data_IF_088658256793
#
_entry.id   IF_088658256793
#
_cell.length_a   1.000
_cell.length_b   1.000
_cell.length_c   1.000
_cell.angle_alpha   90.00
_cell.angle_beta   90.00
_cell.angle_gamma   90.00
#
_symmetry.space_group_name_H-M   'P 1'
#
loop_
_entity.id
_entity.type
_entity.pdbx_description
1 polymer ?
#
# COMPACT_ATOMS: atom_id res chain seq x y z
N UNK A 1 3.91 -16.22 15.48
CA UNK A 1 4.02 -17.56 13.96
C UNK A 1 2.86 -17.21 13.68
N UNK A 2 1.68 -17.72 14.20
CA UNK A 2 0.10 -17.69 13.61
C UNK A 2 -0.07 -17.02 12.59
N UNK A 3 0.00 -15.42 13.02
CA UNK A 3 -0.38 -14.28 12.30
C UNK A 3 -0.10 -14.27 11.33
N UNK A 4 1.11 -14.45 10.89
CA UNK A 4 2.42 -15.01 9.93
C UNK A 4 1.83 -15.68 8.79
N UNK A 5 1.58 -16.87 9.04
CA UNK A 5 0.63 -18.04 8.61
C UNK A 5 -0.52 -17.49 7.72
N UNK A 6 -1.32 -16.79 9.00
CA UNK A 6 -2.71 -16.47 8.16
C UNK A 6 -2.65 -15.21 7.02
N UNK A 7 -1.49 -14.39 7.38
CA UNK A 7 -1.04 -13.84 6.44
C UNK A 7 -0.25 -14.06 4.87
N UNK A 8 0.19 -15.20 5.46
CA UNK A 8 0.87 -16.03 3.92
C UNK A 8 -0.30 -16.69 3.08
N UNK A 9 -0.95 -17.65 3.73
CA UNK A 9 -2.41 -17.95 3.50
C UNK A 9 -3.21 -17.15 2.85
N UNK A 10 -3.31 -15.98 3.29
CA UNK A 10 -3.92 -15.06 2.31
C UNK A 10 -3.64 -14.55 1.08
N UNK A 11 -2.15 -14.40 0.77
CA UNK A 11 -1.42 -13.98 0.23
C UNK A 11 -1.04 -15.38 -0.71
N UNK A 12 -1.43 -16.76 -0.57
CA UNK A 12 -1.05 -17.69 -1.63
C UNK A 12 -2.64 -17.64 -2.21
N UNK A 13 -3.56 -17.40 -1.58
CA UNK A 13 -4.79 -16.91 -2.12
C UNK A 13 -5.22 -15.92 -3.17
N UNK A 14 -4.79 -14.83 -2.87
CA UNK A 14 -4.15 -13.84 -3.81
C UNK A 14 -3.84 -14.44 -5.20
N UNK A 15 -2.51 -14.84 -5.59
CA UNK A 15 -2.08 -15.75 -6.32
C UNK A 15 -2.30 -16.51 -6.34
N UNK A 16 -2.82 -17.58 -6.20
CA UNK A 16 -3.87 -18.53 -6.94
C UNK A 16 -5.37 -17.94 -7.81
N UNK A 17 -5.65 -16.63 -7.42
CA UNK A 17 -6.58 -16.05 -8.04
C UNK A 17 -5.64 -15.43 -9.65
N UNK A 18 -4.39 -15.27 -8.92
CA UNK A 18 -3.84 -14.51 -10.36
C UNK A 18 -3.45 -15.55 -11.26
N UNK A 19 -2.89 -16.31 -11.15
CA UNK A 19 -2.67 -17.65 -11.78
C UNK A 19 -3.97 -18.15 -12.52
N UNK A 20 -5.40 -17.83 -12.01
CA UNK A 20 -6.43 -18.40 -12.71
C UNK A 20 -6.79 -17.12 -13.54
N UNK A 21 -7.07 -15.51 -13.06
CA UNK A 21 -7.54 -14.52 -13.73
C UNK A 21 -6.49 -13.73 -15.17
N UNK A 22 -5.57 -14.03 -14.82
CA UNK A 22 -4.36 -13.06 -15.39
C UNK A 22 -4.11 -12.22 -14.60
N UNK A 23 -4.10 -11.50 -12.92
CA UNK A 23 -3.73 -10.42 -12.61
C UNK A 23 -4.37 -10.88 -11.21
N UNK A 24 -4.03 -9.71 -10.04
CA UNK A 24 -4.26 -9.99 -8.84
C UNK A 24 -5.68 -9.44 -9.12
N UNK A 25 -6.83 -9.59 -7.84
CA UNK A 25 -7.88 -9.92 -7.94
C UNK A 25 -8.16 -8.31 -7.64
N UNK A 26 -9.58 -7.84 -8.43
CA UNK A 26 -9.99 -6.18 -7.65
C UNK A 26 -10.00 -6.26 -5.86
N UNK A 27 -9.77 -5.31 -5.69
CA UNK A 27 -9.69 -4.78 -4.12
C UNK A 27 -11.13 -4.55 -3.82
N UNK A 28 -11.84 -4.13 -4.56
CA UNK A 28 -13.55 -3.97 -4.54
C UNK A 28 -14.04 -4.21 -5.96
N UNK A 29 -15.00 -4.72 -5.74
CA UNK A 29 -16.14 -4.54 -7.10
C UNK A 29 -16.96 -3.14 -7.73
N UNK A 30 -16.64 -2.28 -6.76
CA UNK A 30 -16.87 -1.18 -7.60
C UNK A 30 -16.48 -0.53 -9.10
N UNK A 31 -17.34 -0.37 -9.90
CA UNK A 31 -17.51 -0.26 -11.50
C UNK A 31 -16.14 0.65 -11.11
N UNK A 32 -14.87 0.82 -12.47
CA UNK A 32 -14.27 1.67 -12.82
C UNK A 32 -15.14 2.86 -13.30
N UNK A 33 -14.73 4.30 -12.79
CA UNK A 33 -15.85 5.30 -13.32
C UNK A 33 -14.25 5.83 -14.68
N UNK A 34 -15.69 7.14 -14.62
CA UNK A 34 -14.57 7.77 -16.10
C UNK A 34 -13.48 8.45 -15.62
N UNK A 35 -13.20 8.56 -14.73
CA UNK A 35 -11.81 9.40 -14.10
C UNK A 35 -10.95 8.78 -13.47
N UNK A 36 -9.74 8.71 -13.09
CA UNK A 36 -8.63 7.78 -12.44
C UNK A 36 -9.02 8.26 -10.72
N UNK A 37 -9.10 9.28 -10.85
CA UNK A 37 -9.68 9.13 -9.07
C UNK A 37 -11.00 9.55 -8.76
N UNK A 38 -11.35 8.19 -7.84
CA UNK A 38 -12.89 8.38 -7.36
C UNK A 38 -13.23 9.76 -6.64
N UNK A 39 -14.00 10.39 -7.03
CA UNK A 39 -14.48 11.64 -6.25
C UNK A 39 -15.16 10.91 -5.09
N UNK A 40 -15.23 10.33 -4.59
CA UNK A 40 -15.71 9.73 -3.11
C UNK A 40 -15.19 8.40 -2.60
N UNK A 41 -15.35 7.72 -1.66
CA UNK A 41 -15.43 6.31 -1.32
C UNK A 41 -16.13 5.87 -0.85
N UNK A 42 -17.18 6.75 -0.76
CA UNK A 42 -19.07 6.09 -0.52
C UNK A 42 -19.13 5.14 -1.94
N UNK A 43 -18.55 5.57 -3.31
CA UNK A 43 -18.58 4.77 -4.63
C UNK A 43 -17.78 3.35 -4.63
N UNK A 44 -17.04 3.09 -3.32
CA UNK A 44 -16.20 2.18 -3.04
C UNK A 44 -16.25 1.03 -1.85
N UNK A 45 -16.64 2.08 -0.79
CA UNK A 45 -16.25 0.94 -0.20
C UNK A 45 -18.21 -0.12 0.13
N UNK A 46 -19.29 0.90 -0.27
CA UNK A 46 -20.19 -0.75 -0.29
C UNK A 46 -20.18 -1.60 -1.02
N UNK A 47 -18.68 -1.56 -2.15
CA UNK A 47 -18.81 -3.33 -2.82
C UNK A 47 -18.12 -4.34 -1.87
N UNK A 48 -18.04 -5.86 -2.48
CA UNK A 48 -17.65 -6.68 -1.90
C UNK A 48 -15.98 -6.49 -2.09
N UNK A 49 -15.38 -6.56 -1.03
CA UNK A 49 -14.08 -6.74 -1.15
C UNK A 49 -13.14 -8.00 -2.01
N UNK A 50 -11.87 -8.00 -2.47
CA UNK A 50 -10.92 -8.63 -2.84
C UNK A 50 -11.07 -10.47 -1.88
N UNK A 51 -11.35 -9.84 -0.21
CA UNK A 51 -11.27 -11.63 0.54
C UNK A 51 -12.08 -12.19 -0.47
N UNK A 52 -13.48 -11.56 -0.65
CA UNK A 52 -14.94 -12.73 -1.13
C UNK A 52 -14.43 -12.92 -2.11
N UNK A 53 -13.71 -12.40 -3.61
CA UNK A 53 -12.99 -13.16 -4.51
C UNK A 53 -12.06 -14.58 -4.09
N UNK A 54 -11.39 -14.04 -3.01
CA UNK A 54 -10.24 -15.27 -2.51
C UNK A 54 -10.90 -16.60 -1.83
N UNK A 55 -11.85 -16.43 -1.54
CA UNK A 55 -12.66 -17.58 -0.71
C UNK A 55 -12.07 -18.60 -0.89
N UNK A 56 -12.33 -19.02 -2.57
CA UNK A 56 -12.35 -20.55 -2.98
C UNK A 56 -10.47 -21.00 -2.95
N UNK A 57 -9.81 -20.29 -2.58
CA UNK A 57 -8.23 -20.08 -2.69
C UNK A 57 -8.21 -20.47 -1.62
N UNK A 58 -8.84 -20.27 -0.05
CA UNK A 58 -8.34 -20.39 1.10
C UNK A 58 -9.82 -21.73 1.87
N UNK A 59 -10.26 -22.45 0.99
CA UNK A 59 -10.77 -23.77 1.53
C UNK A 59 -12.17 -23.45 2.03
N UNK A 60 -12.57 -22.10 1.35
CA UNK A 60 -14.20 -21.41 1.80
C UNK A 60 -14.44 -21.31 0.81
N UNK A 61 -14.88 -22.68 0.34
CA UNK A 61 -16.11 -22.84 -1.00
C UNK A 61 -17.65 -22.61 -0.30
N UNK A 62 -17.92 -23.13 0.78
CA UNK A 62 -19.57 -23.11 1.42
C UNK A 62 -19.55 -21.71 1.82
N UNK A 63 -19.04 -20.90 1.72
CA UNK A 63 -19.13 -19.39 2.54
C UNK A 63 -18.81 -18.64 0.44
N UNK A 64 -18.27 -18.82 -0.14
CA UNK A 64 -18.16 -18.40 -1.17
C UNK A 64 -19.44 -18.56 -1.95
N UNK A 65 -20.28 -19.51 -1.82
CA UNK A 65 -22.01 -19.89 -2.68
C UNK A 65 -22.78 -18.97 -1.57
N UNK A 66 -22.53 -18.48 -0.66
CA UNK A 66 -23.65 -17.57 -0.14
C UNK A 66 -23.51 -16.24 -0.37
N UNK A 67 -22.73 -15.55 -0.77
CA UNK A 67 -22.57 -14.34 -1.41
C UNK A 67 -22.77 -14.02 -3.08
N UNK A 68 -23.85 -13.32 -3.47
CA UNK A 68 -24.03 -12.88 -4.32
C UNK A 68 -23.23 -11.75 -5.01
N UNK A 69 -22.48 -12.22 -5.80
CA UNK A 69 -21.47 -11.58 -6.27
C UNK A 69 -21.69 -10.45 -7.31
N UNK A 70 -23.16 -10.40 -7.74
CA UNK A 70 -23.64 -9.08 -8.49
C UNK A 70 -24.65 -8.44 -7.86
N UNK A 71 -24.19 -8.30 -6.52
CA UNK A 71 -24.87 -7.68 -5.50
C UNK A 71 -23.51 -6.66 -4.68
N UNK A 72 -23.19 -5.55 -3.97
CA UNK A 72 -22.48 -4.97 -3.08
C UNK A 72 -22.87 -5.57 -1.90
N UNK A 73 -21.98 -5.29 -0.68
CA UNK A 73 -21.71 -6.10 0.12
C UNK A 73 -22.81 -5.48 1.46
N UNK A 74 -23.48 -4.36 1.26
CA UNK A 74 -24.72 -3.84 1.90
C UNK A 74 -26.09 -4.23 0.73
N UNK A 75 -26.32 -4.99 0.51
CA UNK A 75 -27.09 -5.96 -0.11
C UNK A 75 -26.95 -7.20 -0.34
N UNK A 76 -26.59 -7.82 0.46
CA UNK A 76 -26.43 -9.05 0.99
C UNK A 76 -27.32 -9.88 1.53
N UNK A 77 -27.81 -10.82 1.30
CA UNK A 77 -28.86 -11.68 2.18
C UNK A 77 -28.96 -10.89 3.59
N UNK A 78 -29.64 -10.98 4.12
CA UNK A 78 -29.69 -10.51 6.01
C UNK A 78 -30.18 -11.62 6.75
N UNK A 79 -30.60 -12.70 6.06
CA UNK A 79 -30.72 -13.96 6.67
C UNK A 79 -29.77 -14.85 6.88
N UNK A 80 -28.97 -14.87 5.28
CA UNK A 80 -27.84 -15.74 5.18
C UNK A 80 -26.13 -14.96 6.29
N UNK A 81 -26.78 -13.61 6.02
CA UNK A 81 -25.37 -12.86 6.18
C UNK A 81 -23.93 -12.89 6.46
N UNK A 82 -23.53 -13.74 5.53
CA UNK A 82 -22.56 -14.06 4.57
C UNK A 82 -21.40 -13.12 4.91
N UNK A 83 -21.29 -11.97 5.26
CA UNK A 83 -20.50 -10.98 5.64
C UNK A 83 -20.02 -11.24 6.95
N UNK A 84 -20.81 -11.75 7.96
CA UNK A 84 -20.69 -12.23 9.38
C UNK A 84 -19.67 -13.68 9.69
N UNK A 85 -19.67 -14.28 8.94
CA UNK A 85 -18.50 -15.33 9.16
C UNK A 85 -16.94 -14.77 9.57
N UNK A 86 -16.75 -15.59 10.49
CA UNK A 86 -15.28 -15.12 10.56
C UNK A 86 -14.25 -16.73 10.38
N UNK A 87 -13.51 -16.29 9.54
CA UNK A 87 -12.90 -16.82 8.71
C UNK A 87 -11.37 -16.80 9.75
N UNK A 88 -10.89 -18.23 10.18
CA UNK A 88 -9.40 -18.32 10.68
C UNK A 88 -8.07 -17.73 9.81
N UNK A 89 -8.16 -17.81 8.35
CA UNK A 89 -7.53 -17.72 8.01
C UNK A 89 -7.08 -16.00 7.66
N UNK A 90 -8.21 -14.87 8.47
CA UNK A 90 -8.45 -13.68 8.05
C UNK A 90 -7.93 -13.17 9.89
N UNK A 91 -7.75 -13.99 9.98
CA UNK A 91 -7.42 -13.71 11.50
C UNK A 91 -6.13 -13.69 12.51
N UNK A 92 -5.61 -12.74 12.89
CA UNK A 92 -4.65 -12.55 13.61
C UNK A 92 -4.64 -13.16 15.27
N UNK A 93 -4.48 -14.09 16.35
CA UNK A 93 -4.96 -14.05 17.33
C UNK A 93 -4.35 -13.06 18.45
N UNK A 94 -3.63 -12.36 18.16
CA UNK A 94 -2.49 -11.51 18.90
C UNK A 94 -3.73 -10.18 19.00
N UNK A 95 -4.81 -9.86 17.82
CA UNK A 95 -5.28 -8.82 18.12
C UNK A 95 -6.72 -9.05 18.90
N UNK A 96 -6.96 -10.13 18.95
CA UNK A 96 -8.65 -10.69 19.65
C UNK A 96 -9.57 -10.37 19.00
N UNK A 97 -9.39 -10.22 17.56
CA UNK A 97 -10.78 -9.93 16.51
C UNK A 97 -11.89 -11.07 16.64
N UNK A 98 -11.76 -12.54 17.34
CA UNK A 98 -12.73 -13.25 17.12
C UNK A 98 -13.76 -13.00 18.13
N UNK A 99 -15.05 -13.39 17.66
CA UNK A 99 -16.27 -12.47 17.77
C UNK A 99 -16.69 -11.14 17.54
N UNK A 100 -15.96 -10.38 16.95
CA UNK A 100 -16.04 -8.77 16.86
C UNK A 100 -16.93 -8.76 15.61
N UNK A 101 -17.60 -7.99 15.71
CA UNK A 101 -18.50 -7.74 14.31
C UNK A 101 -18.36 -5.50 14.41
N UNK A 102 -18.56 -5.50 13.12
CA UNK A 102 -19.08 -3.90 12.86
C UNK A 102 -20.85 -4.27 12.59
N UNK A 103 -21.97 -3.48 13.43
CA UNK A 103 -23.21 -3.88 13.61
C UNK A 103 -23.46 -2.22 14.38
N UNK A 104 -24.62 -1.28 13.79
CA UNK A 104 -25.25 -1.39 12.78
C UNK A 104 -24.34 -1.26 11.35
N UNK A 105 -24.48 -1.51 9.92
CA UNK A 105 -23.99 -1.19 9.29
C UNK A 105 -24.52 -0.09 8.72
N UNK A 106 -23.39 1.37 8.42
CA UNK A 106 -23.77 2.65 7.49
C UNK A 106 -24.58 2.78 7.20
N UNK A 107 -25.04 2.00 5.99
CA UNK A 107 -25.92 1.85 4.81
C UNK A 107 -26.72 1.39 4.80
N UNK A 108 -26.98 0.07 5.26
CA UNK A 108 -28.06 -1.20 5.87
C UNK A 108 -27.77 -1.55 7.43
N UNK A 109 -28.84 -0.83 8.18
CA UNK A 109 -28.98 -1.19 10.16
C UNK A 109 -28.59 -2.51 9.93
N UNK A 110 -29.45 -3.46 8.86
CA UNK A 110 -29.86 -4.61 9.11
C UNK A 110 -28.91 -5.82 8.89
N UNK A 111 -27.72 -5.19 8.79
CA UNK A 111 -26.69 -5.90 8.13
C UNK A 111 -25.43 -5.49 9.36
N UNK A 112 -24.56 -6.77 9.51
CA UNK A 112 -23.09 -6.66 10.21
C UNK A 112 -22.61 -7.51 9.35
N UNK A 113 -21.15 -7.05 10.05
CA UNK A 113 -19.83 -7.63 9.26
C UNK A 113 -18.75 -8.61 10.37
N UNK A 114 -18.52 -9.46 10.39
CA UNK A 114 -17.03 -9.70 10.63
C UNK A 114 -15.95 -9.30 10.67
N UNK A 115 -15.26 -8.45 11.49
CA UNK A 115 -13.68 -8.30 11.27
C UNK A 115 -12.82 -9.34 11.33
N UNK A 116 -11.86 -8.63 10.80
CA UNK A 116 -10.41 -9.36 10.55
C UNK A 116 -8.85 -8.51 10.32
N UNK A 117 -8.21 -9.04 9.87
CA UNK A 117 -6.60 -8.73 10.06
C UNK A 117 -5.92 -8.35 8.92
N UNK A 118 -6.61 -8.90 7.80
CA UNK A 118 -5.48 -8.85 6.68
C UNK A 118 -6.31 -7.77 6.08
N UNK A 119 -5.63 -6.82 5.24
CA UNK A 119 -6.25 -5.93 3.91
C UNK A 119 -5.22 -5.40 2.90
N UNK A 120 -5.83 -5.29 1.93
CA UNK A 120 -4.78 -4.92 0.99
C UNK A 120 -4.42 -3.41 1.01
N UNK A 121 -3.57 -3.18 0.34
CA UNK A 121 -2.47 -1.83 0.05
C UNK A 121 -2.89 -1.33 -1.22
N UNK A 122 -3.60 -0.62 -1.15
CA UNK A 122 -4.49 0.01 -2.38
C UNK A 122 -3.41 1.14 -3.49
N UNK A 123 -3.16 2.25 -2.25
CA UNK A 123 -2.47 3.47 -3.04
C UNK A 123 -1.53 3.93 -1.94
N UNK A 124 -0.55 4.61 -2.09
CA UNK A 124 0.76 5.42 -1.36
C UNK A 124 -0.29 6.37 -0.49
N UNK A 125 -1.04 6.77 -1.32
CA UNK A 125 -1.81 7.74 -0.91
C UNK A 125 -3.45 8.05 -0.09
N UNK A 126 -3.82 8.47 -0.82
CA UNK A 126 -5.75 8.36 -0.31
C UNK A 126 -6.24 6.80 -1.53
N UNK A 127 -7.32 6.14 -0.54
CA UNK A 127 -7.94 5.41 -1.45
C UNK A 127 -8.42 5.39 -2.57
N UNK A 128 -9.01 6.61 -2.43
CA UNK A 128 -9.75 7.02 -3.60
C UNK A 128 -9.01 7.32 -4.97
N UNK A 129 -7.60 7.72 -4.82
CA UNK A 129 -6.05 7.84 -5.62
C UNK A 129 -5.68 6.16 -6.16
N UNK A 130 -6.58 5.36 -5.92
CA UNK A 130 -6.03 3.38 -6.26
C UNK A 130 -5.58 3.68 -7.76
N UNK A 131 -6.17 4.32 -8.82
CA UNK A 131 -5.70 3.96 -10.08
C UNK A 131 -4.94 5.56 -10.69
N UNK A 132 -4.76 6.40 -9.69
CA UNK A 132 -3.84 7.40 -10.05
C UNK A 132 -2.18 6.64 -9.37
N UNK A 133 -2.32 6.88 -8.40
CA UNK A 133 -0.93 5.57 -7.59
C UNK A 133 -1.25 4.68 -7.27
N UNK A 134 -1.19 3.83 -7.85
CA UNK A 134 -1.83 2.01 -7.66
C UNK A 134 -0.80 1.48 -7.24
N UNK A 135 -1.49 0.87 -6.23
CA UNK A 135 -1.15 -0.11 -4.94
C UNK A 135 -0.77 -1.27 -5.74
N UNK A 136 -0.62 -2.76 -4.84
CA UNK A 136 -0.63 -3.90 -5.49
C UNK A 136 -2.20 -4.29 -5.71
N UNK A 137 -3.37 -4.08 -5.13
CA UNK A 137 -4.69 -4.20 -5.40
C UNK A 137 -5.54 -2.87 -5.54
N UNK A 138 -6.04 -2.81 -6.88
CA UNK A 138 -6.79 -1.70 -7.08
C UNK A 138 -8.34 -1.93 -8.04
N UNK A 139 -9.04 -1.37 -7.72
CA UNK A 139 -10.67 -1.98 -7.91
C UNK A 139 -10.68 -2.31 -9.64
N UNK A 140 -9.54 -3.27 -10.08
CA UNK A 140 -9.37 -3.42 -11.25
C UNK A 140 -8.53 -4.91 -11.36
N UNK A 141 -8.34 -5.71 -12.10
CA UNK A 141 -7.63 -6.88 -12.37
C UNK A 141 -6.19 -6.37 -12.69
N UNK A 142 -5.52 -6.66 -11.50
CA UNK A 142 -4.08 -6.22 -11.88
C UNK A 142 -3.19 -7.22 -11.82
N UNK A 143 -2.51 -7.61 -13.66
CA UNK A 143 -1.26 -8.05 -14.08
C UNK A 143 -0.23 -8.07 -13.25
N UNK A 144 0.54 -9.05 -12.89
CA UNK A 144 1.86 -9.23 -12.39
C UNK A 144 3.13 -8.09 -13.28
N UNK A 145 2.65 -8.14 -14.73
CA UNK A 145 3.47 -7.51 -15.77
C UNK A 145 3.32 -5.98 -15.60
N UNK A 146 2.10 -5.53 -14.88
CA UNK A 146 2.42 -4.06 -14.47
C UNK A 146 3.29 -3.69 -13.34
N UNK A 147 4.10 -4.57 -12.57
CA UNK A 147 5.14 -4.22 -11.46
C UNK A 147 6.33 -4.47 -12.19
N UNK A 148 6.53 -3.25 -12.85
CA UNK A 148 7.66 -2.57 -13.84
C UNK A 148 9.17 -2.81 -13.00
N UNK A 149 9.12 -2.39 -11.32
CA UNK A 149 10.04 -2.39 -10.24
C UNK A 149 9.98 -3.77 -9.64
N UNK A 150 9.28 -4.95 -10.09
CA UNK A 150 10.06 -6.26 -9.55
C UNK A 150 8.37 -6.30 -8.33
N UNK A 151 8.28 -7.86 -8.50
CA UNK A 151 7.22 -7.91 -7.62
C UNK A 151 8.06 -8.30 -6.27
N UNK A 152 9.00 -8.37 -5.67
CA UNK A 152 9.54 -8.42 -4.67
C UNK A 152 9.42 -6.67 -3.98
N UNK A 153 9.57 -5.99 -4.52
CA UNK A 153 9.26 -4.55 -3.71
C UNK A 153 7.73 -4.13 -3.33
N UNK A 154 6.74 -4.42 -4.15
CA UNK A 154 5.76 -4.36 -4.26
C UNK A 154 5.07 -4.71 -2.78
N UNK A 155 4.49 -3.88 -1.84
CA UNK A 155 3.47 -4.16 -0.48
C UNK A 155 2.05 -4.83 -1.40
N UNK A 156 1.53 -6.08 -0.87
CA UNK A 156 0.46 -6.75 -1.13
C UNK A 156 -0.32 -6.33 -0.18
N UNK A 157 -0.29 -7.04 0.62
CA UNK A 157 -1.42 -7.21 1.98
C UNK A 157 -0.78 -7.16 2.93
N UNK A 158 -1.33 -6.69 4.41
CA UNK A 158 -0.61 -5.79 5.51
C UNK A 158 -1.87 -6.00 6.35
N UNK A 159 -1.52 -6.12 7.90
CA UNK A 159 -2.29 -6.25 9.31
C UNK A 159 -3.12 -4.91 9.46
N UNK A 160 -3.90 -5.27 9.94
CA UNK A 160 -4.98 -4.13 10.73
C UNK A 160 -5.39 -4.72 12.29
N UNK A 161 -5.34 -3.53 13.18
CA UNK A 161 -5.83 -3.84 14.31
C UNK A 161 -7.93 -3.37 14.49
N UNK A 162 -8.35 -4.35 15.04
CA UNK A 162 -9.85 -4.27 15.10
C UNK A 162 -10.18 -3.34 16.77
N UNK A 163 -11.20 -2.88 16.77
CA UNK A 163 -11.72 -2.34 18.36
C UNK A 163 -12.75 -3.64 18.66
N UNK A 164 -12.70 -3.59 20.11
CA UNK A 164 -13.96 -3.86 20.74
C UNK A 164 -15.07 -2.89 20.64
N UNK A 165 -15.42 -2.26 19.84
CA UNK A 165 -16.66 -1.53 19.47
C UNK A 165 -17.26 -1.63 18.29
N UNK A 166 -18.81 -2.00 18.16
CA UNK A 166 -19.46 -2.33 17.16
C UNK A 166 -19.71 -1.38 15.77
N UNK A 167 -19.69 -0.55 16.66
CA UNK A 167 -19.40 1.32 15.64
C UNK A 167 -17.99 1.42 15.08
N UNK A 168 -17.32 0.77 15.15
CA UNK A 168 -15.67 0.92 14.53
C UNK A 168 -15.71 -0.27 13.45
N UNK A 169 -15.30 0.28 11.95
CA UNK A 169 -15.55 -0.63 10.80
C UNK A 169 -14.25 -1.25 10.45
N UNK A 170 -12.76 -0.59 11.24
CA UNK A 170 -11.62 -1.65 10.96
C UNK A 170 -11.83 -2.93 11.10
N UNK A 171 -10.54 -3.70 10.32
CA UNK A 171 -10.96 -4.90 9.95
C UNK A 171 -12.62 -5.71 9.19
N UNK A 172 -13.33 -4.81 8.84
CA UNK A 172 -14.70 -5.43 8.25
C UNK A 172 -13.90 -6.23 6.91
N UNK A 173 -13.97 -7.67 6.75
CA UNK A 173 -12.98 -8.28 5.63
C UNK A 173 -13.81 -8.19 4.36
N UNK A 174 -15.32 -8.37 4.42
CA UNK A 174 -16.28 -8.55 3.51
C UNK A 174 -16.70 -7.70 2.52
N UNK A 175 -16.59 -6.52 3.13
CA UNK A 175 -16.56 -4.69 2.26
C UNK A 175 -15.17 -4.49 2.37
N UNK A 176 -15.23 -3.69 0.92
CA UNK A 176 -14.01 -2.59 0.68
C UNK A 176 -13.97 -1.32 1.46
N UNK A 177 -14.07 -1.23 3.00
CA UNK A 177 -13.89 -0.06 4.04
C UNK A 177 -12.68 0.29 4.06
N UNK A 178 -12.82 1.73 4.13
CA UNK A 178 -10.87 1.75 4.71
C UNK A 178 -10.41 1.31 5.60
N UNK A 179 -9.31 0.80 5.98
CA UNK A 179 -9.20 0.47 7.58
C UNK A 179 -10.23 -0.91 7.67
N UNK A 180 -10.87 -1.38 6.71
CA UNK A 180 -11.67 -2.63 7.07
C UNK A 180 -10.66 -3.87 6.58
N UNK A 181 -10.91 -3.73 5.13
CA UNK A 181 -10.10 -5.30 4.20
C UNK A 181 -9.04 -4.22 2.86
N UNK A 182 -9.25 -2.91 3.40
CA UNK A 182 -8.43 -2.11 1.97
C UNK A 182 -7.93 -0.99 2.91
N UNK A 183 -6.53 -0.79 2.37
CA UNK A 183 -5.67 0.60 3.04
C UNK A 183 -4.80 1.49 2.25
N UNK A 184 -4.69 2.57 2.66
CA UNK A 184 -3.72 3.55 1.66
C UNK A 184 -2.92 4.16 3.09
N UNK A 185 -1.72 5.14 2.75
CA UNK A 185 -1.09 5.09 3.79
C UNK A 185 -0.94 6.96 4.04
N UNK A 186 -1.55 7.63 2.88
CA UNK A 186 -1.66 8.86 3.40
C UNK A 186 -0.44 9.61 3.21
N UNK A 187 0.42 9.45 2.35
CA UNK A 187 1.71 9.91 2.02
C UNK A 187 1.38 10.57 0.68
N UNK A 188 1.52 11.86 0.96
CA UNK A 188 1.29 12.78 -0.46
C UNK A 188 2.43 12.87 -0.98
N UNK A 189 2.35 13.70 -2.62
CA UNK A 189 3.37 13.71 -3.89
C UNK A 189 3.66 14.95 -3.87
N UNK A 190 5.10 15.51 -3.95
CA UNK A 190 5.39 17.24 -3.74
C UNK A 190 4.66 18.02 -5.25
N UNK A 191 4.20 17.20 -6.00
CA UNK A 191 4.17 17.51 -7.29
C UNK A 191 3.05 18.12 -7.73
N UNK A 192 1.78 17.47 -7.25
CA UNK A 192 0.71 17.42 -7.22
C UNK A 192 -0.29 16.67 -6.04
N UNK A 193 -0.44 17.31 -5.01
CA UNK A 193 -1.43 16.30 -4.05
C UNK A 193 -2.70 15.79 -5.01
N UNK A 194 -3.43 14.82 -4.39
CA UNK A 194 -4.57 14.03 -5.76
C UNK A 194 -5.77 15.48 -5.58
N UNK A 195 -5.65 16.23 -4.78
CA UNK A 195 -6.78 17.32 -4.67
C UNK A 195 -6.88 17.66 -5.96
N UNK A 196 -6.18 17.58 -6.63
CA UNK A 196 -6.87 18.16 -8.76
C UNK A 196 -6.55 16.99 -9.17
N UNK A 197 -5.46 16.19 -9.30
CA UNK A 197 -5.43 14.91 -10.06
C UNK A 197 -5.63 14.11 -10.48
N UNK A 198 -6.12 13.70 -12.15
CA UNK A 198 -7.22 13.09 -12.69
C UNK A 198 -5.83 12.19 -13.63
N UNK A 199 -5.06 11.93 -13.56
CA UNK A 199 -3.96 11.22 -14.48
C UNK A 199 -3.44 9.66 -13.86
N UNK A 200 -4.16 9.08 -14.61
CA UNK A 200 -4.27 7.64 -14.61
C UNK A 200 -2.22 7.06 -14.86
N UNK A 201 -1.91 6.23 -13.87
CA UNK A 201 -0.20 6.30 -13.49
C UNK A 201 0.35 7.55 -13.14
N UNK A 202 0.05 8.53 -12.29
CA UNK A 202 0.90 9.39 -12.65
C UNK A 202 2.45 9.23 -11.89
N UNK A 203 3.26 9.99 -12.63
CA UNK A 203 4.34 9.78 -11.11
C UNK A 203 4.53 9.92 -9.41
N UNK A 204 4.96 9.35 -9.11
CA UNK A 204 4.77 9.41 -7.30
C UNK A 204 6.06 9.96 -7.49
N UNK A 205 6.26 11.13 -6.87
CA UNK A 205 7.43 11.38 -5.56
C UNK A 205 6.80 11.74 -4.59
N UNK A 206 7.15 10.98 -3.60
CA UNK A 206 6.83 11.50 -2.45
C UNK A 206 7.53 12.73 -1.76
N UNK A 207 6.74 13.57 -0.62
CA UNK A 207 7.56 14.62 -0.33
C UNK A 207 7.31 14.89 1.21
N UNK A 208 7.83 15.41 2.16
CA UNK A 208 8.40 15.64 3.66
C UNK A 208 6.69 17.12 3.77
N UNK A 209 5.61 16.44 4.13
CA UNK A 209 5.00 17.18 4.91
C UNK A 209 4.97 17.27 6.33
N UNK A 210 5.59 18.47 6.78
CA UNK A 210 6.07 18.53 8.25
C UNK A 210 4.26 18.62 8.78
N UNK A 211 3.18 18.75 8.21
CA UNK A 211 2.07 19.21 9.34
C UNK A 211 1.17 17.88 8.75
N UNK A 212 1.12 16.55 7.92
CA UNK A 212 0.67 15.88 7.50
C UNK A 212 1.37 14.44 6.79
N UNK A 213 2.05 14.00 8.01
CA UNK A 213 2.69 12.68 7.74
C UNK A 213 2.19 11.28 7.71
N UNK A 214 2.88 10.55 7.10
CA UNK A 214 2.04 9.51 5.94
C UNK A 214 1.95 8.42 7.53
N UNK A 215 1.12 7.66 6.89
CA UNK A 215 0.84 6.76 8.26
C UNK A 215 2.10 5.60 8.39
N UNK A 216 2.26 5.53 9.62
CA UNK A 216 3.59 4.80 9.61
C UNK A 216 2.86 3.26 10.16
N UNK A 217 3.49 2.18 10.42
CA UNK A 217 3.16 0.87 11.29
C UNK A 217 2.84 1.53 12.34
N UNK A 218 1.30 0.93 12.82
CA UNK A 218 1.30 1.60 14.59
C UNK A 218 1.35 3.08 15.06
N UNK A 219 1.19 3.76 13.62
CA UNK A 219 1.01 5.06 14.15
C UNK A 219 0.21 5.45 15.17
N UNK A 220 0.79 6.54 16.36
CA UNK A 220 0.47 6.92 17.80
C UNK A 220 -0.43 8.22 16.98
N UNK A 221 -0.60 8.69 18.08
CA UNK A 221 -1.43 10.26 18.08
C UNK A 221 -0.64 11.11 18.42
N UNK A 222 -0.25 11.63 16.84
CA UNK A 222 1.05 12.50 16.95
C UNK A 222 1.02 13.51 15.74
N UNK A 223 -0.38 13.61 15.28
CA UNK A 223 -0.71 14.45 14.21
C UNK A 223 -1.84 14.41 13.08
N UNK A 224 -1.28 13.00 12.86
CA UNK A 224 -2.04 12.52 11.88
C UNK A 224 -3.02 10.80 12.43
N UNK A 225 -4.30 10.70 12.18
CA UNK A 225 -4.75 9.32 12.49
C UNK A 225 -5.41 9.24 11.22
N UNK A 226 -5.90 7.71 11.49
CA UNK A 226 -6.71 6.76 10.43
C UNK A 226 -7.41 7.81 10.20
N UNK A 227 -8.21 8.28 8.63
CA UNK A 227 -8.99 8.72 8.16
C UNK A 227 -10.13 7.80 7.86
N UNK A 228 -11.37 7.49 8.03
CA UNK A 228 -12.14 6.86 8.43
C UNK A 228 -13.67 7.59 7.89
N UNK A 229 -14.90 6.59 8.02
CA UNK A 229 -15.91 7.29 7.46
C UNK A 229 -16.80 7.36 9.09
N UNK A 230 -16.21 6.48 9.73
CA UNK A 230 -16.26 5.79 11.25
C UNK A 230 -15.57 6.21 11.95
N UNK A 231 -15.56 6.32 13.15
CA UNK A 231 -14.27 6.98 14.86
C UNK A 231 -15.07 6.99 15.67
N UNK A 232 -15.83 5.71 16.55
CA UNK A 232 -16.91 5.94 17.80
C UNK A 232 -15.50 6.13 18.55
N UNK A 233 -15.94 6.75 19.96
CA UNK A 233 -15.59 6.72 21.01
C UNK A 233 -13.88 7.30 20.53
N UNK A 234 -13.29 8.27 19.68
CA UNK A 234 -11.89 8.93 19.71
C UNK A 234 -10.92 8.68 20.41
N UNK A 235 -11.48 8.97 21.81
CA UNK A 235 -10.85 9.10 22.91
C UNK A 235 -10.23 8.02 23.50
N UNK A 236 -11.07 7.11 23.09
CA UNK A 236 -10.63 5.60 23.95
C UNK A 236 -9.98 5.02 22.66
N UNK A 237 -10.15 5.71 21.17
CA UNK A 237 -9.17 5.24 20.33
C UNK A 237 -7.93 5.49 20.56
N UNK A 238 -7.49 6.70 20.78
CA UNK A 238 -6.64 7.46 20.84
C UNK A 238 -5.32 6.40 22.18
N UNK A 239 -6.45 6.20 23.38
CA UNK A 239 -5.67 5.36 24.04
C UNK A 239 -5.17 3.87 24.56
N UNK A 240 -6.09 3.46 22.80
CA UNK A 240 -5.93 1.75 22.36
C UNK A 240 -5.24 2.00 21.35
N UNK A 241 -4.15 3.09 21.00
CA UNK A 241 -3.11 3.45 20.09
C UNK A 241 -3.66 3.32 18.62
N UNK A 242 -4.86 3.27 18.65
CA UNK A 242 -5.59 3.61 17.22
C UNK A 242 -6.36 4.58 16.63
N UNK A 243 -5.39 5.85 16.94
CA UNK A 243 -6.23 6.91 16.48
C UNK A 243 -6.36 7.12 15.20
N UNK A 244 -7.96 7.62 15.30
CA UNK A 244 -8.75 7.81 14.52
C UNK A 244 -9.78 9.38 14.35
N UNK A 245 -10.07 10.03 13.42
CA UNK A 245 -10.89 10.87 12.81
C UNK A 245 -11.93 10.52 11.44
N UNK A 246 -13.17 11.13 11.35
CA UNK A 246 -14.08 10.86 10.33
C UNK A 246 -13.98 11.86 9.42
N UNK A 247 -14.20 11.29 8.30
CA UNK A 247 -13.48 12.11 6.92
C UNK A 247 -14.39 12.03 6.25
N UNK A 248 -15.02 12.93 5.28
CA UNK A 248 -15.84 13.22 4.22
C UNK A 248 -15.93 12.13 2.59
N UNK A 249 -15.06 11.38 2.86
CA UNK A 249 -14.60 10.14 1.62
C UNK A 249 -13.76 10.54 0.61
N UNK A 250 -12.99 11.55 1.06
CA UNK A 250 -12.00 12.03 0.11
C UNK A 250 -10.81 11.88 -0.03
N UNK A 251 -10.35 11.77 1.38
CA UNK A 251 -8.68 11.40 1.89
C UNK A 251 -8.43 10.62 2.89
N UNK A 252 -9.65 9.36 2.97
CA UNK A 252 -9.17 8.06 3.44
C UNK A 252 -8.36 6.97 3.40
N UNK A 253 -7.71 7.18 4.26
CA UNK A 253 -6.43 5.87 4.46
C UNK A 253 -6.45 6.19 5.97
N UNK A 254 -5.44 4.66 6.17
CA UNK A 254 -5.32 3.97 7.48
C UNK A 254 -3.95 2.99 7.76
N UNK A 255 -3.65 3.21 8.78
CA UNK A 255 -2.05 2.51 9.21
C UNK A 255 -2.32 1.03 8.90
N UNK A 256 -1.38 0.77 8.36
CA UNK A 256 -1.14 -0.67 8.77
C UNK A 256 -1.46 -1.01 10.72
N UNK A 257 -1.58 -1.73 11.19
CA UNK A 257 -1.38 -2.04 12.51
C UNK A 257 -1.49 -3.03 12.74
N UNK A 258 -0.66 -3.76 14.00
CA UNK A 258 -0.94 -5.07 15.04
C UNK A 258 -0.29 -5.17 16.29
N UNK A 259 -0.67 -6.09 16.77
CA UNK A 259 -0.82 -6.47 18.45
C UNK A 259 0.76 -6.90 18.99
N UNK A 260 1.84 -6.88 17.72
CA UNK A 260 3.14 -7.44 17.34
C UNK A 260 3.65 -6.09 17.93
N UNK A 261 5.11 -6.85 18.80
CA UNK A 261 5.69 -5.27 19.39
C UNK A 261 6.70 -5.05 17.79
N UNK A 262 6.93 -3.84 17.61
CA UNK A 262 7.75 -3.22 17.10
C UNK A 262 7.03 -3.11 15.73
N UNK A 263 6.07 -3.62 15.58
CA UNK A 263 6.07 -3.51 13.48
C UNK A 263 4.18 -4.15 13.18
N UNK A 264 4.39 -4.61 12.42
CA UNK A 264 3.58 -5.11 11.44
C UNK A 264 3.95 -6.37 10.50
N UNK A 265 3.46 -7.34 10.23
CA UNK A 265 3.85 -8.69 9.34
C UNK A 265 2.90 -7.51 7.77
N UNK A 266 3.59 -7.72 6.52
CA UNK A 266 3.48 -7.31 5.50
C UNK A 266 3.86 -8.09 4.36
N UNK A 267 3.17 -8.72 3.24
CA UNK A 267 3.18 -9.68 2.01
C UNK A 267 3.44 -8.70 0.55
N UNK A 268 4.35 -8.96 0.00
CA UNK A 268 4.86 -8.47 -1.50
C UNK A 268 4.23 -9.05 -2.21
N UNK A 269 4.01 -8.62 -3.25
CA UNK A 269 3.29 -9.25 -4.53
C UNK A 269 3.86 -10.60 -4.75
N UNK A 270 5.56 -10.70 -4.59
CA UNK A 270 5.91 -12.17 -4.89
C UNK A 270 5.66 -13.56 -4.30
N UNK A 271 4.51 -13.07 -2.87
CA UNK A 271 3.94 -14.32 -2.08
C UNK A 271 5.13 -13.91 -1.08
N UNK A 272 6.15 -13.27 -1.10
CA UNK A 272 6.78 -13.38 0.23
C UNK A 272 6.59 -12.21 1.34
N UNK A 273 6.89 -12.41 2.76
CA UNK A 273 6.68 -12.14 3.80
C UNK A 273 7.32 -11.48 4.63
N UNK A 274 7.53 -10.24 4.42
CA UNK A 274 8.07 -9.18 5.21
C UNK A 274 8.09 -8.56 6.46
N UNK A 275 8.46 -7.59 7.14
CA UNK A 275 8.00 -6.84 8.80
C UNK A 275 8.51 -5.08 8.18
N UNK A 276 7.30 -4.77 8.44
CA UNK A 276 7.67 -3.29 8.61
C UNK A 276 7.58 -2.54 10.13
N UNK A 277 8.84 -1.94 10.63
CA UNK A 277 9.18 -1.74 11.81
C UNK A 277 8.53 -0.17 12.10
N UNK A 278 7.57 -0.26 13.37
CA UNK A 278 7.13 0.73 13.77
C UNK A 278 7.67 2.10 13.21
N UNK A 279 9.07 2.49 13.57
CA UNK A 279 9.73 3.32 13.01
C UNK A 279 10.45 3.48 11.57
N UNK A 280 10.20 2.85 11.00
CA UNK A 280 10.31 2.68 9.49
C UNK A 280 10.26 3.80 8.87
N UNK A 281 10.91 4.08 7.65
CA UNK A 281 10.87 5.41 7.07
C UNK A 281 10.11 5.53 6.35
N UNK A 282 8.98 6.36 6.27
CA UNK A 282 7.63 6.44 6.06
C UNK A 282 8.01 6.06 4.44
N UNK A 283 8.97 6.62 3.55
CA UNK A 283 9.08 6.52 2.20
C UNK A 283 9.67 5.40 1.99
N UNK A 284 10.19 4.67 2.98
CA UNK A 284 10.64 3.28 2.34
C UNK A 284 9.97 2.44 2.21
N UNK A 285 8.59 2.53 3.33
CA UNK A 285 7.50 1.86 3.67
C UNK A 285 6.52 1.22 1.99
N UNK A 286 6.96 1.77 0.98
CA UNK A 286 6.21 1.32 -0.44
C UNK A 286 7.23 0.82 -1.26
N UNK A 287 8.90 0.89 -1.07
CA UNK A 287 9.86 0.25 -1.44
C UNK A 287 10.70 -0.94 -0.26
N UNK A 288 9.49 -1.76 -0.49
CA UNK A 288 10.37 -2.59 0.77
C UNK A 288 11.19 -3.88 0.28
N UNK A 289 11.27 -4.44 -1.01
CA UNK A 289 12.42 -4.78 -1.32
C UNK A 289 13.26 -4.38 -0.66
N UNK A 290 14.55 -4.94 -0.18
CA UNK A 290 15.76 -4.17 0.62
C UNK A 290 16.69 -3.55 -0.39
N UNK A 291 16.71 -1.79 -0.19
CA UNK A 291 16.55 -1.06 -0.42
C UNK A 291 18.03 -0.76 -0.40
N UNK A 292 18.45 -0.42 -1.72
CA UNK A 292 20.16 -0.09 -1.69
C UNK A 292 20.28 1.58 -0.94
N UNK A 293 18.80 2.06 -0.64
CA UNK A 293 18.73 3.71 -0.20
C UNK A 293 18.24 3.13 1.08
N UNK A 294 19.60 3.74 2.27
CA UNK A 294 19.07 2.96 3.72
C UNK A 294 18.84 4.86 4.42
N UNK A 295 17.79 4.80 5.32
CA UNK A 295 17.29 5.69 6.58
C UNK A 295 18.37 6.71 6.55
N UNK A 296 20.38 6.28 6.75
CA UNK A 296 21.07 7.11 6.90
C UNK A 296 21.69 7.61 5.53
N UNK A 297 21.24 7.45 4.45
CA UNK A 297 21.13 7.92 3.16
C UNK A 297 20.21 9.20 3.15
N UNK A 298 18.74 8.59 2.86
CA UNK A 298 17.97 9.77 3.72
C UNK A 298 18.26 11.13 4.30
N UNK A 299 19.02 10.77 5.21
CA UNK A 299 19.16 11.46 5.95
C UNK A 299 20.38 12.45 5.43
N UNK A 300 20.86 11.76 4.91
CA UNK A 300 22.28 12.26 4.68
C UNK A 300 21.83 12.93 3.12
N UNK A 301 21.19 12.55 2.51
CA UNK A 301 20.34 13.33 1.36
C UNK A 301 20.09 14.56 1.68
N UNK A 302 19.14 15.05 2.41
CA UNK A 302 18.59 15.92 3.49
C UNK A 302 19.40 16.59 3.48
N UNK A 303 20.27 16.74 4.71
CA UNK A 303 21.73 17.67 4.90
C UNK A 303 22.61 17.93 3.70
N UNK A 304 22.78 16.93 2.42
CA UNK A 304 23.76 17.97 1.72
C UNK A 304 22.70 18.61 0.97
N UNK A 305 21.52 18.11 0.89
CA UNK A 305 20.24 19.56 -0.16
C UNK A 305 20.46 20.44 0.70
N UNK A 306 20.65 21.16 1.93
CA UNK A 306 20.33 21.87 3.11
C UNK A 306 21.58 22.54 2.72
N UNK A 307 22.53 22.02 3.09
CA UNK A 307 24.03 22.72 2.68
C UNK A 307 24.29 23.21 1.50
N UNK A 308 23.80 22.65 0.44
CA UNK A 308 23.78 23.36 -1.04
C UNK A 308 23.43 24.20 -1.22
N UNK A 309 21.64 24.57 -0.66
CA UNK A 309 20.84 25.71 -0.82
C UNK A 309 22.11 26.50 -0.15
N UNK A 310 22.11 26.55 1.17
CA UNK A 310 22.51 27.30 2.44
C UNK A 310 23.99 27.96 1.76
N UNK A 311 24.96 27.33 0.91
CA UNK A 311 26.06 27.65 -0.01
C UNK A 311 25.71 28.51 -1.17
N UNK A 312 25.00 28.06 -1.93
CA UNK A 312 24.29 28.72 -2.70
C UNK A 312 23.74 29.96 -2.44
N UNK A 313 23.77 30.80 -1.75
CA UNK A 313 23.10 32.17 -1.59
C UNK A 313 24.44 32.93 -1.56
N UNK A 314 25.89 32.39 -0.72
CA UNK A 314 27.13 32.96 -0.19
C UNK A 314 27.35 32.64 -1.77
N UNK A 315 27.66 31.65 -2.65
CA UNK A 315 28.28 31.49 -3.88
C UNK A 315 27.76 32.50 -5.20
N UNK A 316 26.55 32.06 -5.04
CA UNK A 316 25.62 33.53 -5.76
C UNK A 316 25.58 34.50 -5.72
N UNK A 317 25.75 35.21 -4.58
CA UNK A 317 25.61 36.57 -3.91
C UNK A 317 26.85 37.58 -4.66
N UNK A 318 26.78 38.91 -4.85
CA UNK A 318 27.56 40.21 -5.78
C UNK A 318 27.94 40.34 -4.29
N UNK A 319 27.53 40.43 -3.09
CA UNK A 319 28.65 40.30 -2.40
C UNK A 319 28.43 40.01 -0.77
N UNK A 320 28.73 38.79 -0.67
CA UNK A 320 28.84 37.75 0.44
C UNK A 320 29.02 38.09 1.96
N UNK A 321 28.17 37.75 2.83
CA UNK A 321 28.32 38.05 4.13
C UNK A 321 29.36 37.95 4.84
N UNK A 322 30.34 38.56 5.75
CA UNK A 322 31.65 38.37 6.10
C UNK A 322 31.74 37.39 7.28
N UNK A 323 30.79 35.96 7.39
CA UNK A 323 30.99 35.23 8.23
C UNK A 323 31.56 33.94 8.23
N UNK A 324 31.95 33.35 6.97
CA UNK A 324 31.70 32.38 6.53
C UNK A 324 33.30 32.12 5.50
N UNK A 325 34.60 32.43 6.39
CA UNK A 325 35.50 32.25 5.94
C UNK A 325 36.08 32.98 4.84
N UNK A 326 36.64 32.49 3.87
CA UNK A 326 37.09 33.28 2.02
C UNK A 326 35.77 32.83 1.38
N UNK A 327 35.14 33.43 0.17
CA UNK A 327 34.96 33.41 -0.79
C UNK A 327 35.23 32.20 -1.79
N UNK A 328 36.46 32.33 -2.25
CA UNK A 328 36.79 30.57 -2.63
C UNK A 328 37.03 29.59 -1.65
N UNK A 329 36.80 29.82 -0.28
CA UNK A 329 36.69 28.54 0.67
C UNK A 329 35.20 27.86 0.50
N UNK A 330 34.66 29.17 0.15
CA UNK A 330 32.75 28.74 0.02
C UNK A 330 32.34 27.92 -1.04
N UNK A 331 33.31 28.64 -2.11
CA UNK A 331 33.62 28.13 -3.48
C UNK A 331 33.23 26.07 -3.70
N UNK A 332 35.27 26.20 -2.80
CA UNK A 332 35.60 25.21 -2.53
C UNK A 332 34.39 23.98 -2.35
N UNK A 333 33.97 24.37 -1.20
CA UNK A 333 32.69 23.60 -0.37
C UNK A 333 31.55 23.55 -0.87
N UNK A 334 31.01 24.32 -1.46
CA UNK A 334 29.79 24.20 -2.38
C UNK A 334 30.34 23.26 -3.89
N UNK A 335 31.25 23.04 -4.55
CA UNK A 335 32.03 21.97 -5.60
C UNK A 335 31.68 20.64 -4.92
N UNK A 336 32.27 21.01 -3.19
CA UNK A 336 32.56 19.03 -2.88
C UNK A 336 30.58 19.14 -2.48
N UNK A 337 30.13 19.52 -1.81
CA UNK A 337 28.60 19.50 -1.26
C UNK A 337 27.70 18.95 -2.77
N UNK A 338 27.85 19.81 -3.35
CA UNK A 338 27.64 19.15 -5.31
C UNK A 338 27.96 18.22 -5.71
N UNK A 339 28.83 17.83 -5.50
CA UNK A 339 29.52 16.44 -5.87
C UNK A 339 28.69 15.08 -5.20
N UNK A 340 28.69 15.26 -3.53
CA UNK A 340 28.31 14.20 -2.80
C UNK A 340 26.69 14.36 -3.66
N UNK A 341 25.81 15.48 -3.63
CA UNK A 341 24.81 15.77 -3.94
C UNK A 341 24.73 14.70 -5.30
N UNK A 342 25.07 14.99 -5.97
CA UNK A 342 25.21 13.84 -7.36
C UNK A 342 25.59 12.70 -7.32
N UNK A 343 26.53 12.22 -6.45
CA UNK A 343 26.88 10.87 -6.38
C UNK A 343 25.54 9.93 -5.84
N UNK A 344 25.45 11.02 -4.69
CA UNK A 344 23.88 9.91 -3.83
C UNK A 344 22.71 10.12 -4.88
N UNK A 345 22.42 10.86 -5.66
CA UNK A 345 21.31 11.09 -6.51
C UNK A 345 21.15 10.20 -7.48
N UNK A 346 22.82 9.42 -8.53
CA UNK A 346 23.01 8.71 -8.80
C UNK A 346 22.30 7.18 -8.00
N UNK A 347 22.48 6.95 -6.79
CA UNK A 347 22.85 5.92 -5.71
C UNK A 347 21.28 6.07 -5.59
N UNK A 348 20.09 7.11 -5.62
CA UNK A 348 19.13 7.04 -5.20
C UNK A 348 18.23 6.54 -6.53
N UNK A 349 18.57 7.06 -8.34
CA UNK A 349 17.93 7.06 -9.02
C UNK A 349 18.47 5.13 -9.39
N UNK A 350 19.11 4.56 -9.36
CA UNK A 350 19.87 3.35 -9.29
C UNK A 350 19.29 2.38 -7.86
N UNK A 351 19.29 3.14 -7.00
CA UNK A 351 18.14 2.49 -6.11
C UNK A 351 16.37 2.26 -6.55
N UNK A 352 15.87 3.37 -7.32
CA UNK A 352 14.57 3.96 -7.46
C UNK A 352 14.52 3.17 -9.16
N UNK A 353 15.67 3.07 -10.04
CA UNK A 353 14.94 2.68 -11.10
C UNK A 353 16.16 1.36 -11.55
N UNK A 354 17.09 0.93 -10.64
CA UNK A 354 17.61 -0.51 -10.54
C UNK A 354 16.30 -1.48 -10.72
N UNK A 355 15.55 -1.79 -9.85
CA UNK A 355 14.08 -2.65 -10.26
C UNK A 355 13.91 -2.57 -11.93
N UNK A 356 13.79 -1.35 -12.64
CA UNK A 356 12.43 -1.22 -13.95
C UNK A 356 14.19 -1.89 -14.88
N UNK A 357 15.61 -1.58 -14.54
CA UNK A 357 16.50 -2.19 -15.08
C UNK A 357 16.52 -3.83 -15.33
N UNK A 358 16.51 -4.13 -14.09
CA UNK A 358 16.37 -5.77 -13.87
C UNK A 358 15.15 -6.49 -14.29
N UNK A 359 14.16 -5.53 -14.28
CA UNK A 359 12.86 -6.66 -14.88
C UNK A 359 12.96 -6.52 -16.05
N UNK A 360 13.34 -5.25 -16.95
CA UNK A 360 13.46 -5.03 -18.66
C UNK A 360 14.38 -6.40 -18.53
N UNK A 361 15.55 -6.49 -18.33
CA UNK A 361 16.47 -7.44 -18.39
C UNK A 361 16.05 -9.03 -18.57
N UNK A 362 15.21 -8.95 -17.49
CA UNK A 362 14.68 -10.27 -17.21
C UNK A 362 13.36 -10.93 -18.27
N UNK A 363 12.83 -9.32 -18.61
CA UNK A 363 11.90 -9.41 -19.72
C UNK A 363 12.21 -10.26 -21.00
N UNK A 364 13.61 -9.26 -21.16
CA UNK A 364 13.96 -9.67 -22.82
C UNK A 364 14.89 -11.20 -22.46
N UNK A 365 15.57 -11.58 -21.44
CA UNK A 365 16.14 -13.01 -20.84
C UNK A 365 14.74 -14.27 -21.27
N UNK A 366 13.61 -13.51 -21.13
CA UNK A 366 12.40 -14.59 -20.36
C UNK A 366 11.83 -14.65 -22.12
N UNK A 367 12.03 -13.54 -22.98
CA UNK A 367 11.94 -13.49 -24.48
C UNK A 367 13.17 -13.94 -24.91
N UNK A 368 13.97 -13.85 -24.99
CA UNK A 368 15.21 -14.55 -25.64
C UNK A 368 15.49 -16.39 -25.06
N UNK A 369 14.42 -17.11 -23.93
CA UNK A 369 14.31 -18.14 -23.52
C UNK A 369 12.97 -18.73 -24.00
N UNK A 370 12.39 -17.91 -24.26
CA UNK A 370 11.30 -18.22 -25.25
C UNK A 370 11.21 -18.65 -26.74
N UNK A 371 11.88 -18.00 -27.05
CA UNK A 371 12.06 -18.04 -28.95
C UNK A 371 13.41 -18.98 -28.50
N UNK A 372 14.62 -19.26 -27.66
CA UNK A 372 15.45 -20.48 -28.07
C UNK A 372 14.41 -21.77 -28.06
N UNK A 373 14.05 -21.26 -26.78
CA UNK A 373 12.71 -22.88 -26.79
C UNK A 373 11.91 -23.35 -27.83
N UNK A 374 11.29 -22.33 -28.67
CA UNK A 374 10.77 -22.45 -30.24
C UNK A 374 11.77 -22.81 -30.99
N UNK A 375 13.05 -22.26 -31.44
CA UNK A 375 14.14 -23.08 -32.20
C UNK A 375 14.57 -24.12 -31.50
N UNK A 376 14.83 -24.67 -30.28
CA UNK A 376 15.03 -26.20 -30.03
C UNK A 376 13.63 -26.98 -30.71
N UNK A 377 12.58 -26.51 -29.87
CA UNK A 377 11.34 -27.02 -30.39
C UNK A 377 11.15 -27.58 -31.80
N UNK A 378 11.71 -26.63 -32.74
CA UNK A 378 11.63 -27.13 -34.37
C UNK A 378 13.00 -27.56 -34.51
N UNK A 379 13.93 -27.91 -33.75
CA UNK A 379 15.12 -28.45 -34.33
C UNK A 379 15.33 -29.91 -33.60
N UNK A 380 14.25 -30.33 -32.99
CA UNK A 380 13.96 -32.11 -32.29
C UNK A 380 12.38 -32.15 -33.20
N UNK A 381 11.91 -31.37 -33.69
CA UNK A 381 10.65 -31.98 -34.84
C UNK A 381 11.06 -32.68 -36.16
N UNK A 382 12.27 -32.08 -36.49
CA UNK A 382 12.66 -32.24 -38.24
C UNK A 382 14.49 -33.13 -37.84
N UNK A 383 14.50 -34.47 -37.61
CA UNK A 383 15.75 -35.15 -37.62
C UNK A 383 15.77 -35.58 -39.18
N UNK A 384 14.60 -35.29 -40.26
CA UNK A 384 14.81 -36.11 -41.41
C UNK A 384 14.80 -35.33 -42.23
N UNK A 385 15.78 -34.22 -42.63
CA UNK A 385 16.13 -33.37 -43.75
C UNK A 385 17.49 -33.07 -44.18
#
# INVERSE_FOLDING_TARGET
>A
MQCKNSLKNMTLAVLNYENTYGGLPPCTDAETGSTPRFANVDLIEPYLSWAVRVLPYVEEQTLADQFDLSLRADKQDVTLAPGKNQMSAMMCPSDGAVGRVYSPDRRNPNLSFAKGNIVAYVSPEHVNGMRVYPGALINEVHPLARFTDGTTNTLMLTEVRTRDNANDPRGVWSAAYCGGSIISYDMHSSDDPIGTLQTRNADYNPFRNVDIDAFTPNSTPTGNSDRLRECPDREVADLELMPCSVDNGTWTGASPRSMHPGGVNASLVDGSVTWLPDDIDRYLMIFTGQSTWTPDKAQQWADVKDRLHNLSFVVNSPSPPRRHGSIEEARAEYDKVKAIAEQLRSEFDNAYNGPRVTATWLKWSGVGFFALGIVANYGIKNPDE
#
